data_IF_697273808179
#
_entry.id   IF_697273808179
#
_cell.length_a   1.000
_cell.length_b   1.000
_cell.length_c   1.000
_cell.angle_alpha   90.00
_cell.angle_beta   90.00
_cell.angle_gamma   90.00
#
_symmetry.space_group_name_H-M   'P 1'
#
loop_
_entity.id
_entity.type
_entity.pdbx_description
1 polymer ?
#
# COMPACT_ATOMS: atom_id res chain seq x y z
N UNK A 1 -11.25 4.93 0.27
CA UNK A 1 -11.30 6.06 -0.39
C UNK A 1 -13.26 6.58 -0.32
N UNK A 2 -13.38 7.17 0.27
CA UNK A 2 -14.71 7.26 0.41
C UNK A 2 -15.59 8.09 -0.76
N UNK A 3 -15.15 8.85 -1.29
CA UNK A 3 -15.01 10.21 -1.95
C UNK A 3 -14.40 9.92 -3.46
N UNK A 4 -14.69 10.57 -4.75
CA UNK A 4 -14.24 10.41 -5.75
C UNK A 4 -13.30 11.38 -5.85
N UNK A 5 -12.14 10.80 -6.22
CA UNK A 5 -10.56 12.08 -6.51
C UNK A 5 -11.61 13.29 -6.81
N UNK A 6 -10.55 14.09 -6.34
CA UNK A 6 -10.81 15.87 -6.45
C UNK A 6 -12.02 16.36 -5.63
N UNK A 7 -12.65 15.50 -4.56
CA UNK A 7 -13.71 15.75 -3.75
C UNK A 7 -12.80 15.73 -2.51
N UNK A 8 -11.73 15.32 -2.05
CA UNK A 8 -11.47 15.50 -0.52
C UNK A 8 -11.06 16.31 0.16
N UNK A 9 -11.65 17.51 -0.51
CA UNK A 9 -11.90 18.63 0.70
C UNK A 9 -12.95 18.85 1.59
N UNK A 10 -14.09 18.00 0.70
CA UNK A 10 -15.59 17.81 1.82
C UNK A 10 -15.14 17.07 2.89
N UNK A 11 -13.82 15.80 2.99
CA UNK A 11 -13.31 15.70 4.60
C UNK A 11 -12.98 16.62 5.37
N UNK A 12 -12.53 17.77 5.02
CA UNK A 12 -11.79 18.63 6.03
C UNK A 12 -12.74 19.16 6.88
N UNK A 13 -14.54 19.07 7.27
CA UNK A 13 -15.37 19.24 7.92
C UNK A 13 -15.70 17.97 8.60
N UNK A 14 -14.96 17.13 7.96
CA UNK A 14 -14.89 16.14 9.57
C UNK A 14 -14.29 16.27 10.74
N UNK A 15 -14.68 15.61 11.92
CA UNK A 15 -13.48 15.59 13.00
C UNK A 15 -12.58 14.78 12.58
N UNK A 16 -11.21 15.47 13.68
CA UNK A 16 -10.01 15.07 13.09
C UNK A 16 -9.61 13.33 13.50
N UNK A 17 -10.51 12.80 14.56
CA UNK A 17 -10.64 11.56 14.81
C UNK A 17 -11.38 10.52 13.59
N UNK A 18 -12.32 11.27 12.94
CA UNK A 18 -13.00 10.80 11.83
C UNK A 18 -11.94 10.92 10.14
N UNK A 19 -11.04 11.99 10.39
CA UNK A 19 -10.44 11.80 8.62
C UNK A 19 -9.06 10.74 9.21
N UNK A 20 -8.90 11.06 10.80
CA UNK A 20 -8.13 9.46 11.16
C UNK A 20 -8.05 8.38 10.99
N UNK A 21 -9.38 8.12 10.47
CA UNK A 21 -9.77 6.62 10.10
C UNK A 21 -10.23 6.75 8.93
N UNK A 22 -9.76 8.02 7.77
CA UNK A 22 -9.70 7.64 6.34
C UNK A 22 -8.78 7.77 5.64
N UNK A 23 -8.68 6.56 4.41
CA UNK A 23 -7.74 6.31 4.01
C UNK A 23 -8.04 6.56 2.49
N UNK A 24 -6.88 7.36 1.87
CA UNK A 24 -6.18 7.34 0.35
C UNK A 24 -6.28 6.46 -0.05
N UNK A 25 -6.79 5.97 -1.14
CA UNK A 25 -6.36 5.11 -2.42
C UNK A 25 -6.66 5.91 -4.16
N UNK A 26 -7.64 6.15 -4.28
CA UNK A 26 -7.72 7.07 -5.89
C UNK A 26 -6.84 7.98 -5.51
N UNK A 27 -7.14 8.82 -5.00
CA UNK A 27 -6.43 10.04 -4.35
C UNK A 27 -5.07 10.38 -4.46
N UNK A 28 -4.60 9.32 -4.40
CA UNK A 28 -2.67 9.07 -3.83
C UNK A 28 -2.27 8.25 -5.14
N UNK A 29 -1.85 8.45 -6.22
CA UNK A 29 -0.72 7.76 -7.29
C UNK A 29 0.82 7.90 -7.19
N UNK A 30 1.18 9.22 -5.77
CA UNK A 30 2.61 9.24 -6.06
C UNK A 30 2.54 10.20 -5.27
N UNK A 31 3.86 10.11 -5.20
CA UNK A 31 4.70 11.23 -4.29
C UNK A 31 4.11 12.68 -4.27
N UNK A 32 3.62 13.22 -5.36
CA UNK A 32 3.24 14.45 -5.64
C UNK A 32 1.81 14.85 -4.58
N UNK A 33 0.84 13.50 -5.43
CA UNK A 33 -0.50 13.43 -4.79
C UNK A 33 -0.15 13.29 -2.67
N UNK A 34 1.05 12.53 -2.55
CA UNK A 34 1.08 12.64 -1.41
C UNK A 34 1.35 13.94 -0.63
N UNK A 35 1.96 14.74 -1.28
CA UNK A 35 2.68 16.30 -0.61
C UNK A 35 1.48 17.03 -0.67
N UNK A 36 0.59 16.89 -1.52
CA UNK A 36 -0.46 17.50 -1.71
C UNK A 36 -1.44 17.41 -0.42
N UNK A 37 -1.93 16.13 -0.20
CA UNK A 37 -2.88 15.41 0.35
C UNK A 37 -1.45 15.83 2.05
N UNK A 38 -0.79 16.01 1.78
CA UNK A 38 -0.27 16.15 3.56
C UNK A 38 -0.33 17.65 3.82
N UNK A 39 -1.05 18.53 3.03
CA UNK A 39 -0.88 20.06 3.33
C UNK A 39 -2.13 19.97 4.50
N UNK A 40 -3.25 19.12 4.13
CA UNK A 40 -4.42 20.03 4.27
C UNK A 40 -4.86 18.78 5.54
N UNK A 41 -4.13 17.59 4.88
CA UNK A 41 -4.63 15.85 5.67
C UNK A 41 -6.11 15.52 5.97
N UNK A 42 -6.96 15.32 4.84
CA UNK A 42 -7.76 14.89 4.97
C UNK A 42 -7.96 13.12 5.19
N UNK A 43 -7.22 12.78 5.11
CA UNK A 43 -7.24 11.32 5.50
C UNK A 43 -6.11 11.20 6.67
N UNK A 44 -6.12 9.83 7.43
CA UNK A 44 -5.33 9.71 8.53
C UNK A 44 -4.15 8.14 8.28
N UNK A 45 -4.84 7.63 6.74
CA UNK A 45 -4.46 6.52 5.78
C UNK A 45 -4.13 6.49 4.91
N UNK A 46 -2.80 6.14 4.41
CA UNK A 46 -2.17 6.53 2.98
C UNK A 46 -2.35 4.93 2.35
N UNK A 47 -3.44 4.39 1.24
CA UNK A 47 -3.21 3.43 0.85
C UNK A 47 -2.23 2.92 -0.49
N UNK A 48 -1.08 2.18 -0.16
CA UNK A 48 -0.01 2.62 -1.37
C UNK A 48 -0.01 1.30 -2.27
N UNK A 49 -0.09 1.36 -3.47
CA UNK A 49 -0.40 0.39 -4.39
C UNK A 49 0.46 0.52 -5.28
N UNK A 50 1.68 -0.61 -5.40
CA UNK A 50 2.65 -0.25 -6.45
C UNK A 50 2.20 0.07 -8.24
N UNK A 51 0.92 -0.38 -8.03
CA UNK A 51 0.92 -0.40 -9.58
C UNK A 51 0.06 1.08 -10.19
N UNK A 52 -0.21 1.86 -8.63
CA UNK A 52 -0.98 3.15 -8.70
C UNK A 52 0.68 4.37 -8.86
N UNK A 53 1.89 3.83 -8.35
CA UNK A 53 3.35 4.52 -7.99
C UNK A 53 4.01 4.46 -9.00
N UNK A 54 4.52 3.79 -9.78
CA UNK A 54 5.14 3.76 -10.35
C UNK A 54 6.11 2.52 -10.23
N UNK A 55 5.95 1.43 -9.05
CA UNK A 55 6.64 0.63 -7.94
C UNK A 55 7.25 0.92 -6.64
N UNK A 56 8.20 0.45 -6.65
CA UNK A 56 9.19 0.59 -5.46
C UNK A 56 9.92 1.88 -5.15
N UNK A 57 10.33 2.37 -5.94
CA UNK A 57 10.54 4.03 -5.91
C UNK A 57 9.57 4.78 -5.50
N UNK A 58 8.85 5.04 -5.95
CA UNK A 58 7.56 5.89 -6.18
C UNK A 58 6.89 5.83 -4.58
N UNK A 59 6.51 4.13 -4.03
CA UNK A 59 6.08 3.96 -3.18
C UNK A 59 6.97 4.15 -1.73
N UNK A 60 8.52 3.92 -2.18
CA UNK A 60 9.25 4.51 -1.09
C UNK A 60 9.18 6.31 -0.61
N UNK A 61 9.06 6.38 -1.69
CA UNK A 61 8.52 8.41 -1.82
C UNK A 61 7.83 9.12 -1.06
N UNK A 62 6.34 8.60 -0.85
CA UNK A 62 5.47 8.06 -0.43
C UNK A 62 5.13 7.57 0.95
N UNK A 63 5.75 6.87 1.18
CA UNK A 63 6.47 6.41 2.79
C UNK A 63 7.22 7.55 3.53
N UNK A 64 8.30 8.28 2.54
CA UNK A 64 8.60 9.41 3.20
C UNK A 64 8.42 10.41 3.80
N UNK A 65 7.31 10.68 2.55
CA UNK A 65 6.05 11.53 3.27
C UNK A 65 5.55 11.65 4.25
N UNK A 66 4.84 10.44 4.35
CA UNK A 66 3.80 9.78 5.16
C UNK A 66 4.75 9.98 6.31
N UNK A 67 5.82 9.52 6.76
CA UNK A 67 6.81 9.40 8.06
C UNK A 67 6.42 10.84 8.79
N UNK A 68 7.07 11.67 7.47
CA UNK A 68 7.37 13.47 8.07
C UNK A 68 5.56 13.72 8.58
N UNK A 69 4.80 13.56 8.08
CA UNK A 69 3.45 13.68 7.93
C UNK A 69 2.63 13.40 9.03
N UNK A 70 3.04 12.28 9.65
CA UNK A 70 2.54 11.21 10.75
C UNK A 70 1.30 10.55 10.02
N UNK A 71 1.57 10.20 8.80
CA UNK A 71 0.30 9.30 8.19
C UNK A 71 0.24 7.63 8.11
N UNK A 72 -0.35 6.95 8.81
CA UNK A 72 -0.07 5.51 8.49
C UNK A 72 -0.42 4.99 7.45
N UNK A 73 0.36 4.10 6.86
CA UNK A 73 0.42 3.42 5.83
C UNK A 73 -0.65 1.93 5.61
N UNK A 74 -1.13 1.76 4.65
CA UNK A 74 -1.63 0.68 3.79
C UNK A 74 -1.22 0.04 2.82
N UNK A 75 -0.67 -1.02 2.69
CA UNK A 75 -0.24 -1.64 1.29
C UNK A 75 -1.21 -2.68 0.78
N UNK A 76 -1.91 -1.69 -0.33
CA UNK A 76 -2.56 -2.53 -0.78
C UNK A 76 -2.41 -3.44 -2.62
N UNK A 77 -2.70 -4.28 -3.07
CA UNK A 77 -2.33 -4.51 -4.16
C UNK A 77 -3.93 -4.84 -5.14
N UNK A 78 -3.91 -4.72 -6.60
CA UNK A 78 -4.95 -4.81 -7.26
C UNK A 78 -4.91 -6.27 -7.62
N UNK A 79 -5.40 -7.01 -8.39
CA UNK A 79 -5.50 -8.46 -8.37
C UNK A 79 -4.84 -9.12 -9.55
N UNK A 80 -3.44 -9.75 -8.61
CA UNK A 80 -2.13 -9.56 -8.71
C UNK A 80 -1.04 -10.54 -8.90
N UNK A 81 0.06 -11.15 -9.59
CA UNK A 81 0.75 -12.24 -9.08
C UNK A 81 1.22 -12.10 -7.88
N UNK A 82 1.70 -13.41 -7.09
CA UNK A 82 2.58 -13.39 -6.26
C UNK A 82 4.13 -12.28 -6.01
N UNK A 83 4.43 -12.15 -7.68
CA UNK A 83 5.48 -11.37 -7.58
C UNK A 83 5.08 -9.81 -6.71
N UNK A 84 4.21 -9.59 -7.66
CA UNK A 84 3.97 -7.99 -6.90
C UNK A 84 3.56 -8.02 -6.07
N UNK A 85 2.76 -9.18 -4.93
CA UNK A 85 2.59 -9.16 -3.85
C UNK A 85 3.65 -8.97 -2.83
N UNK A 86 4.76 -10.45 -3.34
CA UNK A 86 6.15 -10.24 -2.64
C UNK A 86 6.66 -8.54 -2.58
N UNK A 87 6.70 -8.17 -3.87
CA UNK A 87 7.17 -6.68 -3.76
C UNK A 87 6.86 -5.86 -2.90
N UNK A 88 5.22 -5.88 -2.88
CA UNK A 88 4.92 -4.68 -2.34
C UNK A 88 4.79 -5.23 -0.47
N UNK A 89 4.78 -6.41 -0.01
CA UNK A 89 5.17 -6.75 1.80
C UNK A 89 6.38 -6.42 1.84
N UNK A 90 7.65 -6.49 0.86
CA UNK A 90 8.59 -6.74 1.32
C UNK A 90 9.06 -4.91 1.07
N UNK A 91 8.61 -4.10 0.50
CA UNK A 91 8.63 -2.92 1.09
C UNK A 91 7.42 -2.33 2.17
N UNK A 92 6.37 -2.87 2.17
CA UNK A 92 5.65 -2.96 3.68
C UNK A 92 6.73 -2.93 5.23
N UNK A 93 7.54 -4.10 5.13
CA UNK A 93 8.42 -4.01 5.79
C UNK A 93 9.51 -3.42 6.09
N UNK A 94 10.10 -2.72 5.22
CA UNK A 94 10.84 -1.87 5.04
C UNK A 94 10.28 -0.39 5.64
N UNK A 95 9.11 0.19 5.87
CA UNK A 95 8.20 1.08 5.84
C UNK A 95 7.98 1.23 7.37
N UNK A 96 8.61 1.94 8.67
CA UNK A 96 7.98 1.97 9.71
C UNK A 96 6.27 2.82 10.00
N UNK A 97 6.02 2.95 8.82
CA UNK A 97 4.64 3.43 9.15
C UNK A 97 3.38 2.71 8.99
N UNK A 98 3.69 1.39 8.72
CA UNK A 98 3.07 0.25 7.78
C UNK A 98 2.21 0.04 9.06
N UNK A 99 0.69 0.18 8.91
CA UNK A 99 -0.30 -0.44 9.99
C UNK A 99 -0.87 -1.58 9.37
N UNK A 100 -1.17 -1.56 8.02
CA UNK A 100 -2.11 -2.36 7.74
C UNK A 100 -1.36 -3.04 6.03
N UNK A 101 -1.66 -4.56 5.94
CA UNK A 101 -2.09 -4.97 4.57
C UNK A 101 -3.23 -5.90 4.15
N UNK A 102 -3.18 -5.28 2.43
CA UNK A 102 -4.23 -5.76 2.14
C UNK A 102 -3.28 -6.26 0.42
N UNK A 103 -2.92 -7.17 1.08
CA UNK A 103 -2.09 -7.86 -0.42
C UNK A 103 -2.30 -9.21 -0.67
N UNK A 104 -3.65 -9.75 -0.44
CA UNK A 104 -4.11 -10.92 -0.84
C UNK A 104 -5.20 -11.07 -2.26
N UNK A 105 -4.91 -10.51 -3.23
CA UNK A 105 -5.43 -10.02 -4.97
C UNK A 105 -4.75 -11.62 -5.08
N UNK A 106 -3.89 -12.23 -5.10
CA UNK A 106 -2.71 -13.27 -5.90
C UNK A 106 -3.69 -14.17 -5.10
N UNK A 107 -4.60 -14.00 -3.89
CA UNK A 107 -5.61 -15.40 -3.51
C UNK A 107 -7.06 -15.47 -4.49
N UNK A 108 -7.24 -14.44 -5.63
CA UNK A 108 -8.17 -15.19 -6.09
C UNK A 108 -7.75 -15.57 -7.94
N UNK A 109 -6.68 -15.44 -7.62
CA UNK A 109 -5.78 -16.08 -8.51
C UNK A 109 -6.40 -17.63 -8.90
N UNK A 110 -7.11 -17.85 -10.26
CA UNK A 110 -7.33 -19.58 -10.04
C UNK A 110 -5.84 -20.18 -10.53
N UNK A 111 -4.53 -19.61 -11.44
CA UNK A 111 -3.50 -20.28 -11.54
C UNK A 111 -2.41 -19.13 -11.68
N UNK A 112 -1.51 -18.61 -10.69
CA UNK A 112 -0.23 -17.93 -10.52
C UNK A 112 0.69 -18.77 -11.93
N UNK A 113 1.16 -17.50 -12.48
CA UNK A 113 2.42 -18.08 -13.57
C UNK A 113 4.33 -18.02 -12.57
N UNK A 114 3.62 -17.97 -11.07
CA UNK A 114 4.87 -17.60 -10.20
C UNK A 114 4.61 -18.36 -8.84
N UNK A 115 5.28 -18.81 -7.86
CA UNK A 115 5.30 -19.48 -7.14
C UNK A 115 6.29 -18.81 -6.33
N UNK A 116 5.98 -19.24 -4.19
CA UNK A 116 6.80 -18.54 -3.39
C UNK A 116 6.10 -17.10 -2.91
N UNK A 117 7.72 -16.15 -2.70
CA UNK A 117 6.84 -14.91 -2.20
C UNK A 117 7.33 -14.78 -0.99
N UNK A 118 6.05 -15.24 -0.24
CA UNK A 118 5.84 -15.69 1.09
C UNK A 118 4.93 -16.54 1.51
N UNK A 119 5.36 -16.87 2.90
CA UNK A 119 4.73 -18.08 3.35
C UNK A 119 3.23 -17.17 4.10
N UNK A 120 1.79 -17.82 4.46
CA UNK A 120 1.20 -17.10 4.77
C UNK A 120 0.64 -18.40 5.80
N UNK A 121 0.64 -18.16 7.45
CA UNK A 121 0.25 -18.84 8.27
C UNK A 121 -0.60 -18.21 8.82
N UNK A 122 -1.65 -18.53 9.52
CA UNK A 122 -2.78 -18.07 10.89
C UNK A 122 -3.88 -16.57 10.54
N UNK A 123 -3.09 -16.16 8.59
CA UNK A 123 -3.71 -15.00 8.78
C UNK A 123 -2.08 -13.85 8.67
N UNK A 124 -1.18 -14.21 9.15
CA UNK A 124 0.07 -13.28 8.68
C UNK A 124 0.74 -13.77 7.85
N UNK A 125 1.12 -12.53 7.04
CA UNK A 125 1.93 -12.91 5.88
C UNK A 125 3.69 -12.96 6.14
N UNK A 126 4.38 -13.92 5.92
CA UNK A 126 6.39 -13.37 6.35
C UNK A 126 6.86 -13.70 4.87
N UNK A 127 7.65 -12.90 4.82
CA UNK A 127 8.75 -12.69 4.40
C UNK A 127 9.60 -13.86 4.29
N UNK A 128 10.03 -14.76 3.11
CA UNK A 128 11.31 -15.79 2.59
C UNK A 128 12.65 -15.23 3.09
N UNK A 129 13.30 -16.43 3.55
CA UNK A 129 14.88 -15.80 3.59
C UNK A 129 15.51 -15.85 2.66
N UNK A 130 14.87 -16.34 1.58
CA UNK A 130 16.16 -16.40 0.32
C UNK A 130 16.19 -14.91 -0.81
N UNK A 131 17.30 -14.72 -1.41
CA UNK A 131 17.47 -13.53 -2.11
C UNK A 131 16.33 -12.95 -2.83
N UNK A 132 16.31 -11.80 -2.83
CA UNK A 132 15.54 -10.85 -3.76
C UNK A 132 14.18 -11.35 -3.27
N UNK A 133 12.63 -11.08 -4.38
CA UNK A 133 11.42 -11.40 -3.52
C UNK A 133 10.88 -12.82 -3.47
N UNK A 134 12.03 -13.86 -3.33
CA UNK A 134 11.73 -15.20 -2.82
C UNK A 134 10.80 -15.89 -3.69
N UNK A 135 10.31 -14.76 -4.96
CA UNK A 135 9.43 -15.85 -5.75
C UNK A 135 10.48 -16.17 -7.01
N UNK A 136 9.81 -17.70 -7.98
CA UNK A 136 9.83 -18.18 -8.92
C UNK A 136 9.26 -18.35 -10.06
N UNK A 137 9.27 -18.64 -11.20
CA UNK A 137 8.46 -18.49 -12.20
C UNK A 137 8.31 -20.03 -11.81
N UNK A 138 6.58 -20.43 -11.95
CA UNK A 138 5.90 -21.24 -12.02
C UNK A 138 6.47 -22.72 -13.33
N UNK A 139 6.92 -23.37 -13.74
CA UNK A 139 6.97 -24.47 -14.46
C UNK A 139 5.59 -25.04 -15.68
#
# INVERSE_FOLDING_TARGET
QPLGRGKEGHLLGLSRAAQKLMAADESLHGPEDALRLAADMPFGIWNIKLMKCGGITGALGISDIAQLAGIDLMWGCMDESVISIAAALHTAYACPQTRYLDLDGSFDLSRDTAMGGFNLSDGYMHLLEAPGLGAKLAD
#
